data_IF_929196899253
#
_entry.id   IF_929196899253
#
_cell.length_a   1.000
_cell.length_b   1.000
_cell.length_c   1.000
_cell.angle_alpha   90.00
_cell.angle_beta   90.00
_cell.angle_gamma   90.00
#
_symmetry.space_group_name_H-M   'P 1'
#
loop_
_entity.id
_entity.type
_entity.pdbx_description
1 polymer ?
#
# COMPACT_ATOMS: atom_id res chain seq x y z
N UNK A 1 -27.68 4.77 19.95
CA UNK A 1 -26.89 3.90 20.44
C UNK A 1 -27.04 2.15 19.81
N UNK A 2 -26.67 2.41 18.58
CA UNK A 2 -27.12 1.07 17.90
C UNK A 2 -25.98 1.61 16.70
N UNK A 3 -25.22 0.78 16.13
CA UNK A 3 -24.43 0.60 14.78
C UNK A 3 -23.61 -0.27 14.80
N UNK A 4 -22.50 -0.27 15.91
CA UNK A 4 -21.59 -1.47 16.00
C UNK A 4 -21.77 -3.43 15.64
N UNK A 5 -23.00 -3.44 15.97
CA UNK A 5 -23.26 -4.68 15.38
C UNK A 5 -23.76 -4.61 13.89
N UNK A 6 -24.37 -3.79 13.14
CA UNK A 6 -24.46 -3.47 12.01
C UNK A 6 -23.29 -3.43 10.67
N UNK A 7 -22.08 -2.80 11.19
CA UNK A 7 -21.58 -2.47 10.94
C UNK A 7 -20.10 -4.17 10.89
N UNK A 8 -20.84 -4.79 11.79
CA UNK A 8 -19.95 -6.18 12.10
C UNK A 8 -20.79 -7.60 11.73
N UNK A 9 -22.06 -7.15 11.08
CA UNK A 9 -22.74 -8.28 10.74
C UNK A 9 -22.36 -9.70 9.84
N UNK A 10 -21.02 -9.00 9.19
CA UNK A 10 -20.45 -10.18 8.31
C UNK A 10 -19.77 -10.99 9.15
N UNK A 11 -19.15 -10.55 10.36
CA UNK A 11 -18.96 -11.47 11.49
C UNK A 11 -19.50 -12.53 11.81
N UNK A 12 -20.85 -12.66 11.88
CA UNK A 12 -22.09 -13.80 11.91
C UNK A 12 -21.83 -14.79 11.44
N UNK A 13 -21.57 -14.28 10.22
CA UNK A 13 -21.05 -15.77 9.14
C UNK A 13 -19.82 -16.91 9.52
N UNK A 14 -20.07 -18.01 9.77
CA UNK A 14 -18.76 -18.98 9.61
C UNK A 14 -17.80 -19.44 8.47
N UNK A 15 -18.60 -18.96 6.94
CA UNK A 15 -17.68 -18.39 6.27
C UNK A 15 -16.53 -17.71 6.12
N UNK A 16 -17.05 -16.48 6.69
CA UNK A 16 -16.12 -15.09 6.71
C UNK A 16 -15.60 -15.05 7.74
N UNK A 17 -15.95 -15.60 8.86
CA UNK A 17 -15.02 -15.86 10.17
C UNK A 17 -13.91 -16.97 9.87
N UNK A 18 -14.10 -17.99 8.97
CA UNK A 18 -12.67 -18.38 8.37
C UNK A 18 -11.70 -17.87 8.00
N UNK A 19 -11.83 -17.12 7.12
CA UNK A 19 -11.45 -16.16 6.54
C UNK A 19 -10.48 -15.16 6.99
N UNK A 20 -11.26 -14.29 7.88
CA UNK A 20 -10.59 -13.32 9.02
C UNK A 20 -9.96 -14.29 9.76
N UNK A 21 -9.98 -15.23 10.58
CA UNK A 21 -9.00 -16.19 11.43
C UNK A 21 -7.43 -16.46 10.60
N UNK A 22 -7.89 -16.76 9.50
CA UNK A 22 -6.81 -17.16 8.56
C UNK A 22 -5.65 -15.61 8.48
N UNK A 23 -6.53 -14.69 7.58
CA UNK A 23 -5.86 -13.32 7.63
C UNK A 23 -5.19 -12.87 8.96
N UNK A 24 -5.90 -12.78 10.15
CA UNK A 24 -5.04 -12.74 11.54
C UNK A 24 -4.02 -13.95 11.95
N UNK A 25 -4.23 -14.71 11.53
CA UNK A 25 -3.28 -15.96 11.59
C UNK A 25 -1.79 -15.68 10.82
N UNK A 26 -1.99 -15.25 9.58
CA UNK A 26 -1.11 -14.50 8.82
C UNK A 26 -0.57 -13.31 9.40
N UNK A 27 -1.06 -12.27 9.80
CA UNK A 27 -0.59 -11.28 10.22
C UNK A 27 0.44 -11.07 11.17
N UNK A 28 0.07 -12.45 12.33
CA UNK A 28 0.27 -12.77 13.30
C UNK A 28 1.78 -13.02 12.94
N UNK A 29 1.66 -13.84 11.98
CA UNK A 29 3.04 -14.91 11.57
C UNK A 29 4.16 -13.77 11.32
N UNK A 30 4.08 -12.80 10.09
CA UNK A 30 4.54 -11.78 9.24
C UNK A 30 4.84 -11.06 9.75
N UNK A 31 3.86 -10.23 11.05
CA UNK A 31 4.11 -8.98 11.44
C UNK A 31 4.21 -8.94 13.22
N UNK A 32 4.01 -10.48 13.62
CA UNK A 32 4.34 -10.79 15.19
C UNK A 32 2.63 -9.80 15.79
N UNK A 33 1.99 -9.02 15.52
CA UNK A 33 0.89 -8.04 15.44
C UNK A 33 -0.34 -9.49 16.27
N UNK A 34 -0.86 -9.09 17.21
CA UNK A 34 -2.02 -10.03 17.56
C UNK A 34 -3.21 -9.19 17.23
N UNK A 35 -4.29 -9.17 16.72
CA UNK A 35 -5.51 -8.63 16.35
C UNK A 35 -6.50 -9.39 16.82
N UNK A 36 -7.60 -8.52 17.08
CA UNK A 36 -9.11 -9.06 17.85
C UNK A 36 -9.80 -8.72 17.01
N UNK A 37 -11.23 -9.72 17.31
CA UNK A 37 -12.28 -9.63 16.74
C UNK A 37 -13.17 -8.61 16.58
N UNK A 38 -13.09 -7.89 18.34
CA UNK A 38 -13.82 -6.84 19.11
C UNK A 38 -13.47 -5.66 19.09
N UNK A 39 -12.07 -5.58 18.18
CA UNK A 39 -11.52 -4.11 17.57
C UNK A 39 -12.17 -2.95 16.49
N UNK A 40 -13.06 -2.03 17.21
CA UNK A 40 -13.44 -0.94 16.18
C UNK A 40 -13.16 -0.96 14.75
N UNK A 41 -12.09 -1.39 14.71
CA UNK A 41 -11.19 -1.08 13.16
C UNK A 41 -10.71 -2.25 12.40
N UNK A 42 -10.33 -3.05 12.97
CA UNK A 42 -10.30 -4.64 12.33
C UNK A 42 -10.68 -4.69 10.84
N UNK A 43 -11.65 -4.41 10.33
CA UNK A 43 -10.90 -3.96 8.20
C UNK A 43 -10.08 -3.22 8.20
N UNK A 44 -9.59 -1.87 9.04
CA UNK A 44 -8.99 -0.89 8.50
C UNK A 44 -7.33 -1.15 8.45
N UNK A 45 -7.14 -2.13 9.60
CA UNK A 45 -5.82 -3.00 10.14
C UNK A 45 -5.61 -4.33 9.32
N UNK A 46 -6.57 -4.64 8.92
CA UNK A 46 -6.18 -5.53 8.02
C UNK A 46 -6.26 -5.61 6.58
N UNK A 47 -6.92 -4.22 6.34
CA UNK A 47 -6.34 -3.65 4.92
C UNK A 47 -4.91 -3.06 5.15
N UNK A 48 -4.74 -2.38 6.03
CA UNK A 48 -3.27 -2.18 5.99
C UNK A 48 -2.02 -2.92 6.05
N UNK A 49 -2.60 -4.18 6.92
CA UNK A 49 -1.93 -5.10 6.65
C UNK A 49 -1.69 -5.81 5.39
N UNK A 50 -2.44 -5.87 4.79
CA UNK A 50 -3.35 -6.09 3.09
C UNK A 50 -1.96 -5.80 2.08
N UNK A 51 -1.69 -4.20 2.12
CA UNK A 51 -1.48 -3.55 1.69
C UNK A 51 0.10 -3.42 1.65
N UNK A 52 0.62 -3.73 2.86
CA UNK A 52 2.28 -3.79 3.41
C UNK A 52 2.75 -4.94 3.41
N UNK A 53 1.90 -6.47 3.09
CA UNK A 53 2.78 -7.69 3.28
C UNK A 53 3.32 -8.28 2.05
N UNK A 54 4.31 -9.20 2.20
CA UNK A 54 4.50 -9.84 0.96
C UNK A 54 4.05 -11.29 0.77
N UNK A 55 3.48 -11.78 1.81
CA UNK A 55 2.58 -12.60 1.39
C UNK A 55 1.69 -12.59 0.41
N UNK A 56 1.99 -14.08 -0.64
CA UNK A 56 0.90 -13.77 -1.86
C UNK A 56 -0.43 -14.55 -1.12
N UNK A 57 -0.36 -15.40 -0.35
CA UNK A 57 -1.33 -16.25 0.60
C UNK A 57 -2.33 -14.65 1.23
N UNK A 58 -2.04 -13.97 1.94
CA UNK A 58 -2.95 -13.24 2.65
C UNK A 58 -2.99 -12.15 1.79
N UNK A 59 -2.77 -11.83 0.95
CA UNK A 59 -3.68 -11.19 -0.41
C UNK A 59 -4.68 -11.77 -1.09
N UNK A 60 -4.56 -12.96 -1.48
CA UNK A 60 -5.59 -13.89 -1.72
C UNK A 60 -6.38 -13.94 -0.96
N UNK A 61 -6.26 -14.42 0.45
CA UNK A 61 -7.53 -14.55 1.50
C UNK A 61 -8.15 -13.41 1.58
N UNK A 62 -7.52 -12.01 1.81
CA UNK A 62 -8.09 -10.59 1.49
C UNK A 62 -8.81 -10.47 0.64
N UNK A 63 -8.58 -10.15 -0.84
CA UNK A 63 -9.15 -10.41 -2.00
C UNK A 63 -10.51 -11.35 -1.72
N UNK A 64 -10.36 -12.56 -1.34
CA UNK A 64 -11.56 -13.52 -1.09
C UNK A 64 -12.74 -12.93 -0.44
N UNK A 65 -11.52 -11.99 0.44
CA UNK A 65 -13.10 -11.41 1.82
C UNK A 65 -13.54 -10.58 1.32
N UNK A 66 -12.74 -9.47 0.92
CA UNK A 66 -13.35 -8.43 0.11
C UNK A 66 -14.73 -8.80 -0.98
N UNK A 67 -14.55 -9.82 -1.72
CA UNK A 67 -15.45 -10.39 -2.95
C UNK A 67 -16.85 -10.57 -1.88
N UNK A 68 -16.52 -11.07 -0.90
CA UNK A 68 -18.09 -11.24 -0.21
C UNK A 68 -18.68 -10.24 1.03
N UNK A 69 -17.46 -9.36 1.29
CA UNK A 69 -18.12 -8.54 1.94
C UNK A 69 -17.93 -7.04 1.11
N UNK A 70 -18.92 -6.62 0.31
CA UNK A 70 -19.11 -5.18 -0.11
C UNK A 70 -18.97 -4.25 0.54
N UNK A 71 -18.86 -4.05 1.76
CA UNK A 71 -19.18 -2.94 2.68
C UNK A 71 -17.86 -2.39 2.96
N UNK A 72 -16.52 -3.37 2.95
CA UNK A 72 -15.44 -3.02 2.95
C UNK A 72 -14.84 -2.51 2.22
N UNK A 73 -15.01 -2.90 0.92
CA UNK A 73 -14.90 -1.99 -0.67
C UNK A 73 -14.77 -0.72 -0.35
N UNK A 74 -15.76 -0.14 0.41
CA UNK A 74 -16.18 1.23 0.07
C UNK A 74 -15.96 2.02 1.40
N UNK A 75 -15.43 0.98 2.62
CA UNK A 75 -14.62 2.15 3.10
C UNK A 75 -13.03 2.15 2.74
N UNK A 76 -12.87 1.30 2.26
CA UNK A 76 -11.34 1.58 1.61
C UNK A 76 -11.42 3.01 0.35
N UNK A 77 -12.51 2.91 -0.34
CA UNK A 77 -11.91 4.29 -1.06
C UNK A 77 -12.51 5.59 -0.42
N UNK A 78 -13.78 5.17 1.07
CA UNK A 78 -13.73 6.25 1.98
C UNK A 78 -12.11 6.93 2.62
N UNK A 79 -11.63 5.95 3.03
CA UNK A 79 -9.87 6.17 3.60
C UNK A 79 -8.98 6.57 2.66
N UNK A 80 -9.21 5.93 1.51
CA UNK A 80 -8.18 6.47 0.49
C UNK A 80 -8.26 8.03 -0.05
N UNK A 81 -9.12 7.97 -0.19
CA UNK A 81 -9.91 9.50 -0.03
C UNK A 81 -8.90 10.43 0.25
N UNK A 82 -8.30 10.62 1.71
CA UNK A 82 -7.85 11.46 2.32
C UNK A 82 -6.12 10.96 2.68
N UNK A 83 -5.23 10.22 1.91
CA UNK A 83 -4.17 10.16 2.37
C UNK A 83 -3.40 10.84 0.84
N UNK A 84 -3.65 11.53 0.09
CA UNK A 84 -2.51 11.86 -0.93
C UNK A 84 -2.35 13.74 -0.60
N UNK A 85 -2.36 13.85 0.75
CA UNK A 85 -1.18 15.01 0.93
C UNK A 85 0.33 14.61 0.41
N UNK A 86 0.37 14.22 -0.59
CA UNK A 86 1.52 14.08 -1.55
C UNK A 86 2.46 15.69 -1.03
N UNK A 87 3.97 15.39 0.20
CA UNK A 87 4.60 16.69 0.72
C UNK A 87 4.88 17.33 -0.13
N UNK A 88 4.50 18.09 -0.86
CA UNK A 88 4.46 19.33 -1.71
C UNK A 88 6.53 19.06 -1.51
N UNK A 89 7.25 19.11 -2.67
CA UNK A 89 8.64 19.59 -2.20
C UNK A 89 9.03 20.83 -2.49
N UNK A 90 9.38 21.42 -1.31
CA UNK A 90 10.02 22.72 -1.12
C UNK A 90 11.54 22.60 -1.60
N UNK A 91 11.92 23.99 -2.91
CA UNK A 91 13.14 24.05 -2.77
C UNK A 91 13.44 25.76 -2.63
N UNK A 92 13.88 25.92 -1.75
CA UNK A 92 14.86 26.96 -0.81
C UNK A 92 13.20 28.20 -1.31
N UNK A 93 12.20 27.92 -0.28
CA UNK A 93 11.13 28.38 0.08
C UNK A 93 10.30 28.72 -0.89
N UNK A 94 10.17 27.85 -2.35
CA UNK A 94 9.59 27.43 -3.39
C UNK A 94 9.07 26.30 -3.49
N UNK A 95 7.39 26.05 -3.87
CA UNK A 95 6.61 25.39 -3.61
C UNK A 95 7.05 24.32 -5.55
N UNK A 96 7.75 23.04 -5.80
CA UNK A 96 7.51 22.64 -7.25
C UNK A 96 6.08 22.38 -7.06
N UNK A 97 5.55 22.29 -7.97
CA UNK A 97 4.27 21.16 -8.48
C UNK A 97 4.71 20.21 -9.03
N UNK A 98 4.71 19.06 -8.40
CA UNK A 98 5.06 17.83 -8.91
C UNK A 98 3.98 17.74 -10.66
N UNK A 99 4.32 18.52 -11.47
CA UNK A 99 3.63 17.88 -13.30
C UNK A 99 4.19 16.13 -13.44
N UNK A 100 2.53 15.82 -13.41
CA UNK A 100 2.88 14.43 -14.16
C UNK A 100 3.69 13.89 -14.79
N UNK A 101 3.59 12.45 -14.96
CA UNK A 101 4.82 12.32 -15.67
C UNK A 101 4.21 12.55 -17.24
N UNK A 102 4.44 13.61 -18.24
CA UNK A 102 4.30 13.39 -19.59
C UNK A 102 5.31 12.43 -20.04
N UNK A 103 4.51 11.10 -20.72
CA UNK A 103 4.69 10.52 -21.77
C UNK A 103 5.23 11.19 -22.62
N UNK A 104 6.65 11.89 -22.97
CA UNK A 104 6.81 12.55 -24.68
C UNK A 104 8.22 11.57 -24.32
N UNK A 105 8.21 11.00 -25.44
CA UNK A 105 9.54 10.27 -25.83
C UNK A 105 9.95 10.88 -27.03
N UNK A 106 10.66 12.21 -26.55
CA UNK A 106 11.94 12.74 -27.14
C UNK A 106 13.35 11.55 -26.67
N UNK A 107 14.05 11.34 -27.98
CA UNK A 107 14.62 10.74 -28.44
C UNK A 107 16.16 11.51 -27.70
N UNK A 108 16.93 10.60 -27.08
CA UNK A 108 18.22 11.49 -26.49
C UNK A 108 19.35 11.84 -28.09
N UNK A 109 19.28 13.03 -28.55
CA UNK A 109 20.49 13.11 -29.43
C UNK A 109 21.60 12.86 -29.25
N UNK A 110 22.70 12.15 -30.20
CA UNK A 110 23.49 11.41 -29.78
C UNK A 110 25.07 12.14 -29.08
N UNK A 111 24.84 13.52 -29.02
CA UNK A 111 26.15 14.05 -28.38
C UNK A 111 25.93 13.99 -26.90
N UNK A 112 25.06 13.47 -26.09
CA UNK A 112 25.05 12.94 -24.91
C UNK A 112 25.04 12.28 -24.03
N UNK A 113 25.42 10.94 -25.17
CA UNK A 113 26.31 9.91 -24.98
C UNK A 113 27.86 9.71 -24.98
N UNK A 114 28.20 11.00 -25.43
CA UNK A 114 30.10 11.32 -25.79
C UNK A 114 30.50 11.81 -24.12
N UNK A 115 29.69 11.91 -23.19
CA UNK A 115 30.61 11.98 -21.78
C UNK A 115 30.52 11.36 -20.83
N UNK A 116 31.27 10.21 -21.11
CA UNK A 116 31.87 8.92 -20.04
C UNK A 116 32.77 9.06 -19.20
N UNK A 117 31.96 8.75 -17.84
CA UNK A 117 32.86 9.97 -16.75
C UNK A 117 34.06 8.47 -16.51
N UNK A 118 35.64 9.24 -16.68
CA UNK A 118 36.64 8.83 -16.18
C UNK A 118 36.34 8.50 -14.91
N UNK A 119 36.88 7.16 -14.81
CA UNK A 119 36.50 6.46 -13.06
C UNK A 119 38.54 6.75 -12.49
N UNK A 120 38.94 7.05 -11.88
CA UNK A 120 40.29 6.83 -11.46
C UNK A 120 40.25 6.35 -9.83
N UNK A 121 40.88 5.02 -10.00
CA UNK A 121 40.99 4.21 -9.32
C UNK A 121 42.78 4.08 -8.54
N UNK A 122 43.04 4.29 -7.64
CA UNK A 122 44.37 4.14 -7.15
C UNK A 122 45.18 4.72 -7.94
N UNK A 123 44.89 6.22 -8.23
CA UNK A 123 46.10 7.44 -8.81
C UNK A 123 46.24 6.53 -10.54
N UNK A 124 45.51 5.56 -11.04
CA UNK A 124 45.08 5.06 -11.78
C UNK A 124 43.63 5.41 -13.21
N UNK A 125 44.07 6.23 -14.26
CA UNK A 125 42.32 6.47 -15.18
C UNK A 125 41.80 5.29 -16.00
N UNK A 126 40.61 4.64 -15.20
CA UNK A 126 40.14 4.03 -16.11
C UNK A 126 39.32 3.60 -16.63
N UNK A 127 39.31 3.71 -17.75
CA UNK A 127 38.39 4.24 -19.18
C UNK A 127 37.59 3.00 -20.10
#
# INVERSE_FOLDING_TARGET
>A
MTSLASERSWLLDPGLLKLVHQCRRLIHTEFGVKLHLTEEHLEKQLASYASKTRSSHLVRTWESLKEQVPQLKLEEETTEGEVEDTPKRMYRGQVIAESEPETKAAAPTPEELARKKKVIYRGQVIG
#
